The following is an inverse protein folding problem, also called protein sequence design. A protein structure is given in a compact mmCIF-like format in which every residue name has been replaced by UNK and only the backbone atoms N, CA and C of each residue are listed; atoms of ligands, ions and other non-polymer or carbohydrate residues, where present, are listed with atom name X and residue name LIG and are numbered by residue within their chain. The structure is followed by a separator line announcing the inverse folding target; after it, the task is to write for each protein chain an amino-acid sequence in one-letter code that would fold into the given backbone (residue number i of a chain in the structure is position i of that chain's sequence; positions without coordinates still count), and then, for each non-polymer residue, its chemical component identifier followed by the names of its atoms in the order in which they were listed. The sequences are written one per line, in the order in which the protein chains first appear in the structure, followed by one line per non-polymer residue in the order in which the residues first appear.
data_IF_482189087744
#
_entry.id   IF_482189087744
#
_cell.length_a   1.000
_cell.length_b   1.000
_cell.length_c   1.000
_cell.angle_alpha   90.00
_cell.angle_beta   90.00
_cell.angle_gamma   90.00
#
_symmetry.space_group_name_H-M   'P 1'
#
loop_
_entity.id
_entity.type
_entity.pdbx_description
1 polymer ?
#
# COMPACT_ATOMS: atom_id res chain seq x y z
N UNK A 1 -11.31 26.03 -19.08
CA UNK A 1 -11.21 25.36 -17.30
C UNK A 1 -10.24 24.70 -17.47
N UNK A 2 -9.22 25.88 -17.25
CA UNK A 2 -7.60 25.70 -17.18
C UNK A 2 -7.55 24.02 -15.61
N UNK A 3 -6.96 22.88 -15.96
CA UNK A 3 -7.01 22.12 -15.25
C UNK A 3 -5.92 22.48 -14.70
N UNK A 4 -5.52 22.95 -13.20
CA UNK A 4 -4.15 23.16 -12.62
C UNK A 4 -3.01 21.97 -12.60
N UNK A 5 -2.52 22.13 -13.60
CA UNK A 5 -1.41 20.77 -13.30
C UNK A 5 -0.74 20.86 -11.89
N UNK A 6 -0.58 19.88 -11.78
CA UNK A 6 0.04 19.68 -10.14
C UNK A 6 1.24 20.11 -10.17
N UNK A 7 1.62 20.89 -8.83
CA UNK A 7 2.80 21.51 -8.69
C UNK A 7 4.07 20.17 -8.62
N UNK A 8 5.07 20.14 -9.23
CA UNK A 8 5.88 19.09 -8.85
C UNK A 8 6.29 18.92 -8.34
N UNK A 9 6.48 20.45 -7.16
CA UNK A 9 7.22 20.22 -5.85
C UNK A 9 6.40 19.62 -5.09
N UNK A 10 4.64 19.66 -5.04
CA UNK A 10 3.73 19.22 -3.98
C UNK A 10 3.74 17.70 -4.22
N UNK A 11 4.25 17.06 -3.36
CA UNK A 11 4.25 15.17 -2.43
C UNK A 11 2.91 15.38 -1.87
N UNK A 12 1.76 14.54 -2.49
CA UNK A 12 1.05 14.13 -1.70
C UNK A 12 1.33 13.61 -0.46
N UNK A 13 0.28 13.82 0.41
CA UNK A 13 -0.38 12.68 1.66
C UNK A 13 -1.12 11.78 0.87
N UNK A 14 -0.50 10.53 1.02
CA UNK A 14 -0.98 9.05 0.38
C UNK A 14 -0.98 8.31 1.69
N UNK A 15 -2.16 7.91 2.00
CA UNK A 15 -2.18 6.54 2.77
C UNK A 15 -2.46 5.25 1.88
N UNK A 16 -1.54 4.39 2.44
CA UNK A 16 -1.69 2.94 1.83
C UNK A 16 -1.76 2.33 2.89
N UNK A 17 -2.61 0.74 2.10
CA UNK A 17 -2.53 -0.54 3.02
C UNK A 17 -2.15 -1.47 2.30
N UNK A 18 -1.75 -2.80 3.12
CA UNK A 18 -1.41 -4.04 2.56
C UNK A 18 -1.89 -5.14 3.54
N UNK A 19 -3.15 -5.84 3.38
CA UNK A 19 -3.61 -6.85 3.42
C UNK A 19 -3.74 -8.26 2.97
N UNK A 20 -2.76 -8.41 1.48
CA UNK A 20 -2.41 -9.60 1.00
C UNK A 20 -2.05 -10.81 1.31
N UNK A 21 -0.71 -10.65 2.64
CA UNK A 21 -0.32 -11.40 3.04
C UNK A 21 -0.27 -11.77 4.91
N UNK A 22 0.08 -12.27 5.45
CA UNK A 22 0.16 -12.71 6.73
C UNK A 22 0.22 -11.95 7.83
N UNK A 23 1.00 -10.87 7.72
CA UNK A 23 0.93 -9.20 7.72
C UNK A 23 -0.23 -7.94 7.34
N UNK A 24 -0.92 -7.75 8.66
CA UNK A 24 -1.45 -6.30 7.82
C UNK A 24 -0.96 -5.37 8.22
N UNK A 25 -0.65 -4.12 7.39
CA UNK A 25 0.17 -3.01 7.20
C UNK A 25 -0.57 -1.63 6.90
N UNK A 26 -0.11 -0.97 7.35
CA UNK A 26 -0.77 0.59 7.03
C UNK A 26 0.93 1.68 6.81
N UNK A 27 1.18 2.67 5.78
CA UNK A 27 1.91 3.43 6.14
C UNK A 27 1.40 4.91 5.43
N UNK A 28 1.41 5.73 6.13
CA UNK A 28 1.60 7.33 5.27
C UNK A 28 2.69 8.14 5.03
N UNK A 29 2.48 8.48 3.91
CA UNK A 29 3.78 9.10 3.24
C UNK A 29 3.85 10.51 3.15
N UNK A 30 4.13 11.46 3.78
CA UNK A 30 3.93 12.69 4.28
C UNK A 30 4.47 13.80 3.48
N UNK A 31 3.82 14.68 2.95
CA UNK A 31 4.56 15.79 2.03
C UNK A 31 6.23 15.98 1.92
N UNK A 32 6.48 16.59 3.29
CA UNK A 32 7.69 16.28 3.28
C UNK A 32 8.77 14.87 3.37
N UNK A 33 8.32 13.81 2.59
CA UNK A 33 8.84 12.90 2.18
C UNK A 33 9.09 11.61 3.11
N UNK A 34 9.02 12.30 4.62
CA UNK A 34 9.04 10.71 5.37
C UNK A 34 7.93 10.30 5.37
N UNK A 35 7.93 8.86 5.90
CA UNK A 35 7.08 7.74 6.01
C UNK A 35 6.84 7.31 6.98
N UNK A 36 5.60 7.38 7.76
CA UNK A 36 4.76 6.14 8.94
C UNK A 36 4.55 5.20 8.47
N UNK A 37 4.94 4.40 8.58
CA UNK A 37 4.21 2.62 9.15
C UNK A 37 4.06 2.31 10.35
N UNK A 38 3.22 0.81 10.34
CA UNK A 38 2.28 -0.10 10.89
C UNK A 38 2.41 -1.20 10.64
N UNK A 39 3.00 -2.14 10.83
CA UNK A 39 2.86 -3.49 10.92
C UNK A 39 2.31 -4.21 12.15
N UNK A 40 1.83 -5.18 11.49
CA UNK A 40 0.91 -6.73 12.45
C UNK A 40 1.02 -7.27 11.83
N UNK A 41 1.70 -8.96 12.35
CA UNK A 41 1.38 -10.20 12.08
C UNK A 41 0.46 -10.83 12.76
N UNK A 42 -0.40 -10.74 11.71
CA UNK A 42 -1.82 -11.40 12.08
C UNK A 42 -2.40 -12.63 12.00
N UNK A 43 -1.94 -13.01 11.22
CA UNK A 43 -2.16 -14.20 10.41
C UNK A 43 -3.39 -14.17 10.43
N UNK A 44 -4.72 -13.85 10.84
CA UNK A 44 -5.79 -13.75 10.75
C UNK A 44 -6.30 -12.44 11.61
N UNK A 45 -7.27 -12.04 11.20
CA UNK A 45 -8.21 -10.99 12.04
C UNK A 45 -8.02 -9.11 11.11
N UNK A 46 -7.27 -9.38 10.04
CA UNK A 46 -7.03 -8.02 9.07
C UNK A 46 -8.58 -6.98 9.29
N UNK A 47 -9.68 -7.63 9.21
CA UNK A 47 -10.70 -7.10 9.07
C UNK A 47 -11.14 -5.55 10.40
N UNK A 48 -10.45 -6.87 11.71
CA UNK A 48 -10.90 -5.98 12.91
C UNK A 48 -9.62 -5.03 12.88
N UNK A 49 -8.41 -5.73 12.52
CA UNK A 49 -7.47 -4.87 12.90
C UNK A 49 -7.07 -3.66 11.33
N UNK A 50 -7.49 -3.86 10.72
CA UNK A 50 -7.05 -2.61 10.07
C UNK A 50 -7.60 -0.87 10.08
N UNK A 51 -8.88 -0.76 10.30
CA UNK A 51 -9.20 0.01 10.68
C UNK A 51 -8.99 0.54 12.07
N UNK A 52 -8.59 0.20 12.85
CA UNK A 52 -7.70 0.39 14.02
C UNK A 52 -6.31 0.93 13.85
N UNK A 53 -5.98 0.63 13.07
CA UNK A 53 -4.41 0.46 12.45
C UNK A 53 -4.48 1.96 11.98
N UNK A 54 -5.31 2.03 10.86
CA UNK A 54 -5.20 3.21 10.09
C UNK A 54 -5.53 4.59 11.05
N UNK A 55 -6.63 4.54 11.56
CA UNK A 55 -7.01 5.42 12.99
C UNK A 55 -5.94 5.69 13.97
N UNK A 56 -4.93 5.03 14.46
CA UNK A 56 -3.85 5.40 14.93
C UNK A 56 -2.91 5.91 14.37
N UNK A 57 -2.35 5.38 13.24
CA UNK A 57 -1.50 5.96 12.71
C UNK A 57 -1.36 7.76 11.64
N UNK A 58 -3.18 7.61 11.50
CA UNK A 58 -3.40 9.38 11.46
C UNK A 58 -3.38 9.65 12.60
N UNK A 59 -4.11 9.41 13.64
CA UNK A 59 -4.01 10.32 15.55
C UNK A 59 -2.29 10.23 15.36
N UNK A 60 -1.24 9.62 15.31
CA UNK A 60 -0.38 9.65 16.10
C UNK A 60 0.50 10.59 15.05
N UNK A 61 -0.19 10.28 13.69
CA UNK A 61 0.87 11.75 12.77
C UNK A 61 -0.07 13.14 13.47
N UNK A 62 -1.11 13.12 13.85
CA UNK A 62 -1.90 14.30 13.96
C UNK A 62 -2.16 14.58 12.11
N UNK A 63 -3.18 13.91 11.19
CA UNK A 63 -3.47 14.03 10.47
C UNK A 63 -4.97 13.81 10.34
N UNK A 64 -5.75 13.97 9.70
CA UNK A 64 -6.91 13.78 9.73
C UNK A 64 -7.09 13.18 8.18
N UNK A 65 -8.24 12.37 8.04
CA UNK A 65 -9.01 11.55 6.50
C UNK A 65 -8.88 12.67 5.43
N UNK A 66 -9.75 13.56 6.24
CA UNK A 66 -9.97 15.10 5.19
C UNK A 66 -8.38 15.86 4.65
N UNK A 67 -7.19 15.33 5.40
CA UNK A 67 -5.72 15.59 4.79
C UNK A 67 -5.21 14.88 3.85
N UNK A 68 -5.40 13.62 3.54
CA UNK A 68 -5.19 12.94 2.84
C UNK A 68 -6.02 12.72 1.16
N UNK A 69 -4.81 12.61 0.70
CA UNK A 69 -4.87 13.47 -1.44
C UNK A 69 -5.14 12.12 -1.70
N UNK A 70 -4.56 10.97 -1.57
CA UNK A 70 -4.09 9.94 -2.13
C UNK A 70 -4.61 8.58 -1.28
N UNK A 71 -5.31 7.66 -1.73
CA UNK A 71 -5.15 6.21 -1.26
C UNK A 71 -4.57 5.21 -2.04
N UNK A 72 -3.35 4.38 -1.60
CA UNK A 72 -2.84 2.74 -2.31
C UNK A 72 -3.38 1.62 -1.44
N UNK A 73 -3.47 0.62 -2.82
CA UNK A 73 -3.95 -0.92 -2.16
C UNK A 73 -3.08 -1.79 -2.77
N UNK A 74 -2.96 -2.58 -2.24
CA UNK A 74 -2.65 -3.79 -2.62
C UNK A 74 -3.43 -4.77 -3.03
N UNK A 75 -3.59 -5.28 -4.64
CA UNK A 75 -4.56 -6.28 -5.13
C UNK A 75 -4.18 -7.18 -5.25
N UNK A 76 -3.26 -7.96 -4.40
CA UNK A 76 -2.55 -9.18 -4.76
C UNK A 76 -1.41 -9.65 -5.59
N UNK A 77 -1.17 -10.95 -5.94
CA UNK A 77 -1.40 -12.17 -5.27
C UNK A 77 -1.07 -12.15 -4.20
N UNK A 78 -1.75 -12.74 -3.29
CA UNK A 78 -2.13 -13.00 -1.73
C UNK A 78 -3.15 -13.80 -1.56
N UNK A 79 -3.50 -13.80 0.00
CA UNK A 79 -4.61 -14.21 0.51
C UNK A 79 -5.92 -13.73 0.01
N UNK A 80 -6.64 -14.63 -0.47
CA UNK A 80 -7.95 -14.13 -0.66
C UNK A 80 -8.88 -13.11 -0.09
N UNK A 81 -9.03 -13.17 1.37
CA UNK A 81 -9.79 -12.74 1.99
C UNK A 81 -8.89 -11.67 2.60
N UNK A 82 -7.94 -11.54 2.91
CA UNK A 82 -7.11 -10.56 2.91
C UNK A 82 -6.88 -9.36 1.72
N UNK A 83 -6.45 -9.28 0.60
CA UNK A 83 -6.86 -8.93 -0.43
C UNK A 83 -8.41 -7.67 -0.63
N UNK A 84 -9.22 -8.67 -0.21
CA UNK A 84 -10.19 -8.03 -0.01
C UNK A 84 -11.16 -7.05 1.27
N UNK A 85 -10.21 -7.19 1.88
CA UNK A 85 -10.30 -6.55 3.16
C UNK A 85 -9.78 -5.24 2.93
N UNK A 86 -8.21 -4.72 2.64
CA UNK A 86 -7.69 -3.77 2.34
C UNK A 86 -8.45 -3.02 1.11
N UNK A 87 -8.95 -4.05 0.11
CA UNK A 87 -9.52 -3.36 -1.27
C UNK A 87 -10.99 -2.78 -0.55
N UNK A 88 -12.11 -3.25 0.24
CA UNK A 88 -13.06 -2.71 0.84
C UNK A 88 -12.60 -2.00 1.53
N UNK A 89 -11.70 -1.57 2.38
CA UNK A 89 -11.89 -0.40 3.56
C UNK A 89 -11.13 0.71 2.82
N UNK A 90 -10.43 0.67 1.69
CA UNK A 90 -9.67 1.80 0.78
C UNK A 90 -10.76 2.22 -0.11
N UNK A 91 -12.07 1.40 -0.21
CA UNK A 91 -12.90 1.77 -1.04
C UNK A 91 -13.80 2.36 -0.73
N UNK A 92 -13.97 2.05 0.51
CA UNK A 92 -15.18 2.91 1.72
C UNK A 92 -14.34 4.15 2.03
N UNK A 93 -13.18 5.08 2.30
CA UNK A 93 -13.05 5.98 2.08
C UNK A 93 -12.65 6.58 0.91
N UNK A 94 -12.98 6.02 -0.34
CA UNK A 94 -12.44 6.28 -1.20
C UNK A 94 -13.99 7.60 -1.89
N UNK A 95 -15.15 6.75 -1.61
CA UNK A 95 -16.12 7.13 -1.40
C UNK A 95 -16.93 7.60 -1.02
N UNK A 96 -16.35 8.02 0.70
CA UNK A 96 -16.83 9.13 1.78
C UNK A 96 -16.11 10.28 1.45
N UNK A 97 -14.67 10.57 1.13
CA UNK A 97 -13.91 11.52 1.12
C UNK A 97 -13.66 12.00 -0.60
N UNK A 98 -14.34 10.99 -1.51
CA UNK A 98 -13.81 11.30 -2.56
C UNK A 98 -12.45 11.14 -3.21
N UNK A 99 -11.86 10.51 -2.65
CA UNK A 99 -10.10 10.22 -2.80
C UNK A 99 -10.04 9.41 -4.49
N UNK A 100 -8.98 9.99 -5.30
CA UNK A 100 -8.55 8.62 -5.90
C UNK A 100 -7.19 7.66 -5.11
N UNK A 101 -7.95 6.55 -5.91
CA UNK A 101 -6.86 5.43 -5.03
C UNK A 101 -6.47 4.15 -6.49
N UNK A 102 -5.34 4.62 -6.04
CA UNK A 102 -4.09 3.66 -6.47
C UNK A 102 -3.88 2.09 -6.56
N UNK A 103 -4.31 1.02 -7.61
CA UNK A 103 -3.53 -0.19 -7.30
C UNK A 103 -2.57 -0.60 -7.75
N UNK A 104 -1.90 -1.14 -6.71
CA UNK A 104 -0.65 -2.18 -6.92
C UNK A 104 -0.31 -3.79 -7.16
N UNK A 105 -0.38 -4.20 -7.60
CA UNK A 105 0.10 -5.81 -7.36
C UNK A 105 1.01 -5.72 -6.18
N UNK A 106 0.75 -7.02 -5.56
CA UNK A 106 1.84 -7.64 -4.06
C UNK A 106 2.91 -7.49 -4.74
N UNK A 107 3.40 -8.06 -5.77
CA UNK A 107 4.93 -8.47 -6.29
C UNK A 107 5.49 -7.50 -6.90
N UNK A 108 4.68 -6.13 -7.10
CA UNK A 108 5.52 -4.97 -7.34
C UNK A 108 5.97 -4.08 -5.95
N UNK A 109 4.99 -4.22 -5.20
CA UNK A 109 5.01 -3.21 -3.91
C UNK A 109 6.37 -3.94 -3.11
N UNK A 110 6.34 -5.71 -3.43
CA UNK A 110 7.73 -6.44 -2.87
C UNK A 110 8.62 -5.84 -3.93
N UNK A 111 8.76 -5.82 -4.83
CA UNK A 111 10.29 -5.35 -5.77
C UNK A 111 10.87 -4.21 -5.74
N UNK A 112 9.86 -3.41 -5.98
CA UNK A 112 10.03 -2.13 -5.85
C UNK A 112 11.19 -1.51 -4.83
N UNK A 113 11.09 -1.68 -3.72
CA UNK A 113 12.43 -1.47 -2.11
C UNK A 113 14.28 -2.25 -2.58
N UNK A 114 13.50 -3.46 -3.47
CA UNK A 114 14.74 -4.06 -3.60
C UNK A 114 15.31 -3.80 -4.86
N UNK A 115 15.30 -3.20 -5.73
CA UNK A 115 15.30 -2.34 -6.83
C UNK A 115 15.97 -1.31 -6.97
N UNK A 116 15.57 -0.25 -5.72
CA UNK A 116 16.14 1.19 -5.34
C UNK A 116 17.21 0.66 -4.52
N UNK A 117 17.43 -0.15 -3.57
CA UNK A 117 18.62 -0.25 -2.63
C UNK A 117 19.64 -1.03 -3.25
N UNK A 118 19.41 -2.00 -5.16
CA UNK A 118 20.55 -2.54 -5.36
C UNK A 118 21.04 -1.70 -6.46
N UNK A 119 20.95 -0.18 -6.74
CA UNK A 119 21.51 0.63 -7.39
C UNK A 119 21.81 0.51 -8.87
N UNK A 120 20.67 1.43 -9.45
CA UNK A 120 20.49 1.26 -11.10
C UNK A 120 21.03 1.49 -11.99
N UNK A 121 22.63 0.78 -12.29
CA UNK A 121 23.59 0.62 -12.99
C UNK A 121 23.88 -0.51 -13.07
N UNK A 122 23.10 -1.51 -13.07
CA UNK A 122 23.35 -3.42 -13.53
C UNK A 122 22.28 -3.43 -14.07
N UNK A 123 21.82 -4.01 -15.55
CA UNK A 123 20.56 -5.11 -16.03
C UNK A 123 20.68 -6.32 -14.94
N UNK A 124 19.51 -6.40 -13.96
CA UNK A 124 19.54 -6.94 -12.53
C UNK A 124 18.10 -7.01 -13.03
N UNK A 125 17.63 -8.39 -13.65
CA UNK A 125 16.47 -9.26 -13.64
C UNK A 125 16.41 -9.12 -11.80
N UNK A 126 14.91 -9.20 -11.79
CA UNK A 126 14.52 -9.32 -10.37
C UNK A 126 13.38 -9.94 -9.77
N UNK A 127 13.24 -11.24 -9.54
CA UNK A 127 12.18 -12.23 -9.29
C UNK A 127 11.81 -12.05 -8.16
N UNK A 128 10.27 -12.09 -8.01
CA UNK A 128 9.25 -11.86 -7.28
C UNK A 128 8.65 -13.30 -6.74
N UNK A 129 8.79 -14.25 -5.28
CA UNK A 129 7.89 -15.42 -5.60
C UNK A 129 6.91 -15.53 -4.41
N UNK A 130 6.08 -15.36 -4.50
CA UNK A 130 4.88 -15.38 -3.27
C UNK A 130 4.41 -16.96 -2.98
N UNK A 131 4.04 -17.83 -1.74
CA UNK A 131 3.52 -18.57 -1.84
C UNK A 131 2.24 -18.63 -1.69
N UNK A 132 1.59 -19.46 -3.34
CA UNK A 132 0.07 -19.86 -3.13
C UNK A 132 -0.56 -20.42 -2.68
N UNK A 133 0.12 -21.36 -1.31
CA UNK A 133 -0.20 -22.25 -0.71
C UNK A 133 -0.67 -23.75 -1.70
N UNK A 134 -1.04 -24.78 -1.01
CA UNK A 134 -1.28 -25.90 -1.95
C UNK A 134 0.27 -26.63 -2.46
N UNK A 135 1.10 -25.77 -2.64
CA UNK A 135 2.37 -26.61 -2.75
C UNK A 135 2.87 -25.98 -4.56
N UNK A 136 1.77 -24.37 -4.76
CA UNK A 136 1.45 -23.30 -5.82
C UNK A 136 2.42 -21.98 -5.26
N UNK A 137 3.10 -21.84 -6.43
CA UNK A 137 3.96 -20.27 -6.36
C UNK A 137 3.45 -19.35 -7.51
N UNK A 138 3.31 -17.87 -6.91
CA UNK A 138 3.22 -16.92 -7.70
C UNK A 138 4.80 -16.32 -8.16
N UNK A 139 4.92 -16.37 -9.22
CA UNK A 139 6.35 -15.65 -9.67
C UNK A 139 5.85 -14.69 -10.58
N UNK A 140 6.83 -13.61 -10.45
CA UNK A 140 6.70 -12.49 -11.39
C UNK A 140 8.39 -12.23 -11.44
N UNK A 141 8.47 -12.17 -12.89
CA UNK A 141 9.96 -11.45 -13.33
C UNK A 141 9.90 -9.86 -13.32
N UNK A 142 11.01 -9.41 -13.44
CA UNK A 142 10.68 -7.64 -13.56
C UNK A 142 12.53 -7.47 -14.28
N UNK A 143 12.47 -6.63 -14.94
CA UNK A 143 13.41 -6.51 -15.48
C UNK A 143 14.12 -4.76 -15.10
#
# INVERSE_FOLDING_TARGET
MLALLPNPQHRPLVLVCDTSQQACSVALALPDGSIIERLEETGRGHTEKLPLMIADILTSSSVGLKDVERLGVTIGPGTFAGVRVGLAAMRAIRISHQLPIYAITTTHAIVLPVQQIAGGNEERQSIVVIDARRGELYCQIFD
#
